data_IF_134134880670
#
_entry.id   IF_134134880670
#
_cell.length_a   1.000
_cell.length_b   1.000
_cell.length_c   1.000
_cell.angle_alpha   90.00
_cell.angle_beta   90.00
_cell.angle_gamma   90.00
#
_symmetry.space_group_name_H-M   'P 1'
#
loop_
_entity.id
_entity.type
_entity.pdbx_description
1 polymer ?
#
# COMPACT_ATOMS: atom_id res chain seq x y z
N UNK A 1 2.20 22.61 -35.04
CA UNK A 1 1.10 21.69 -34.49
C UNK A 1 0.56 21.75 -33.27
N UNK A 2 -0.78 22.49 -33.04
CA UNK A 2 -0.97 22.74 -31.82
C UNK A 2 -1.88 21.40 -31.91
N UNK A 3 -1.32 20.51 -30.79
CA UNK A 3 -2.39 19.77 -30.48
C UNK A 3 -3.05 20.02 -29.12
N UNK A 4 -4.51 20.18 -29.18
CA UNK A 4 -5.17 20.59 -28.60
C UNK A 4 -6.02 19.79 -27.92
N UNK A 5 -6.65 19.14 -27.55
CA UNK A 5 -7.80 18.40 -27.20
C UNK A 5 -9.01 19.01 -26.67
N UNK A 6 -10.05 18.58 -27.38
CA UNK A 6 -11.91 19.29 -27.19
C UNK A 6 -11.70 19.13 -25.93
N UNK A 7 -12.81 19.81 -25.78
CA UNK A 7 -13.30 19.33 -24.08
C UNK A 7 -13.92 18.35 -23.56
N UNK A 8 -14.45 17.57 -24.77
CA UNK A 8 -15.02 16.36 -24.67
C UNK A 8 -13.80 15.26 -24.26
N UNK A 9 -13.19 14.94 -25.29
CA UNK A 9 -11.33 14.60 -25.45
C UNK A 9 -10.75 14.56 -24.02
N UNK A 10 -10.47 15.73 -23.15
CA UNK A 10 -10.26 15.90 -22.16
C UNK A 10 -11.53 15.11 -21.02
N UNK A 11 -12.40 15.24 -20.82
CA UNK A 11 -13.40 14.75 -19.83
C UNK A 11 -13.30 13.28 -19.95
N UNK A 12 -13.18 12.84 -21.86
CA UNK A 12 -12.68 11.11 -21.89
C UNK A 12 -11.65 10.50 -21.39
N UNK A 13 -10.45 11.61 -21.32
CA UNK A 13 -9.23 11.37 -20.95
C UNK A 13 -9.07 11.26 -19.45
N UNK A 14 -9.53 12.21 -18.34
CA UNK A 14 -9.77 12.26 -17.32
C UNK A 14 -10.54 10.82 -16.50
N UNK A 15 -11.37 10.69 -17.42
CA UNK A 15 -12.48 9.19 -16.94
C UNK A 15 -11.04 7.79 -16.98
N UNK A 16 -10.35 7.71 -17.95
CA UNK A 16 -9.63 6.88 -18.34
C UNK A 16 -8.85 7.11 -17.22
N UNK A 17 -8.12 7.95 -17.07
CA UNK A 17 -6.43 7.94 -15.84
C UNK A 17 -7.38 7.75 -14.54
N UNK A 18 -8.51 8.54 -14.03
CA UNK A 18 -9.20 8.32 -12.56
C UNK A 18 -9.80 6.49 -12.65
N UNK A 19 -10.32 5.89 -13.90
CA UNK A 19 -10.22 4.16 -13.69
C UNK A 19 -9.51 3.67 -13.80
N UNK A 20 -8.17 3.99 -14.27
CA UNK A 20 -6.52 3.48 -14.20
C UNK A 20 -6.19 3.42 -12.98
N UNK A 21 -6.06 4.83 -12.64
CA UNK A 21 -5.76 4.84 -11.06
C UNK A 21 -6.64 4.36 -9.47
N UNK A 22 -8.08 4.13 -9.97
CA UNK A 22 -8.89 3.32 -9.43
C UNK A 22 -8.40 1.73 -9.21
N UNK A 23 -8.16 1.17 -10.36
CA UNK A 23 -7.87 -0.30 -10.57
C UNK A 23 -6.85 -0.30 -9.25
N UNK A 24 -5.36 0.78 -10.19
CA UNK A 24 -4.32 0.86 -9.26
C UNK A 24 -4.42 0.68 -7.75
N UNK A 25 -5.34 1.88 -7.36
CA UNK A 25 -5.89 1.70 -5.66
C UNK A 25 -6.41 0.55 -4.94
N UNK A 26 -6.99 0.06 -5.86
CA UNK A 26 -7.92 -1.35 -5.32
C UNK A 26 -6.84 -2.58 -5.18
N UNK A 27 -6.03 -2.36 -6.21
CA UNK A 27 -4.68 -3.75 -6.08
C UNK A 27 -3.62 -3.33 -5.03
N UNK A 28 -3.24 -1.76 -4.70
CA UNK A 28 -2.72 -1.72 -3.70
C UNK A 28 -3.41 -1.89 -2.39
N UNK A 29 -4.55 -1.86 -2.45
CA UNK A 29 -5.21 -1.88 -1.30
C UNK A 29 -5.40 -3.16 -0.47
N UNK A 30 -5.94 -4.04 -1.81
CA UNK A 30 -5.95 -5.35 -1.39
C UNK A 30 -4.56 -5.91 -1.01
N UNK A 31 -3.55 -6.06 -1.83
CA UNK A 31 -2.35 -6.47 -1.37
C UNK A 31 -2.18 -6.12 -0.09
N UNK A 32 -1.92 -4.52 0.28
CA UNK A 32 -1.49 -4.11 1.49
C UNK A 32 -1.85 -4.99 2.39
N UNK A 33 -3.80 -5.57 2.28
CA UNK A 33 -4.09 -5.89 3.25
C UNK A 33 -3.40 -7.40 3.33
N UNK A 34 -3.52 -8.03 2.26
CA UNK A 34 -2.92 -9.83 2.34
C UNK A 34 -1.57 -9.78 2.79
N UNK A 35 -0.55 -9.10 2.43
CA UNK A 35 0.79 -8.58 3.03
C UNK A 35 0.84 -8.88 4.58
N UNK A 36 -0.31 -7.61 5.09
CA UNK A 36 -0.29 -7.67 6.93
C UNK A 36 -1.10 -8.72 7.46
N UNK A 37 -1.82 -9.57 6.81
CA UNK A 37 -2.62 -10.70 7.46
C UNK A 37 -1.53 -12.25 7.10
N UNK A 38 -0.67 -12.16 5.93
CA UNK A 38 0.42 -12.86 5.95
C UNK A 38 1.29 -12.85 6.97
N UNK A 39 1.81 -11.37 7.04
CA UNK A 39 2.95 -11.21 8.17
C UNK A 39 2.09 -11.56 9.47
N UNK A 40 0.57 -11.17 9.88
CA UNK A 40 0.41 -11.82 11.44
C UNK A 40 0.55 -12.79 11.37
N UNK A 41 0.24 -13.79 10.54
CA UNK A 41 0.88 -15.12 11.03
C UNK A 41 2.15 -15.83 11.71
N UNK A 42 2.71 -15.16 11.42
CA UNK A 42 3.92 -14.71 11.86
C UNK A 42 4.33 -13.88 12.88
N UNK A 43 3.84 -13.24 13.40
CA UNK A 43 3.89 -12.31 14.66
C UNK A 43 4.14 -12.63 15.97
N UNK A 44 4.37 -14.04 16.20
CA UNK A 44 5.16 -14.39 17.32
C UNK A 44 6.58 -14.67 17.41
N UNK A 45 7.13 -15.50 15.99
CA UNK A 45 8.59 -15.60 16.03
C UNK A 45 9.21 -14.04 15.29
N UNK A 46 7.94 -13.42 14.90
CA UNK A 46 8.87 -11.59 14.66
C UNK A 46 8.65 -10.92 15.69
N UNK A 47 8.52 -11.10 17.14
CA UNK A 47 8.20 -10.25 18.24
C UNK A 47 7.22 -9.25 18.50
N UNK A 48 6.43 -8.73 17.29
CA UNK A 48 5.54 -8.17 16.60
C UNK A 48 6.22 -6.90 15.55
N UNK A 49 7.32 -6.90 15.18
CA UNK A 49 7.88 -6.22 14.29
C UNK A 49 7.17 -6.29 13.02
N UNK A 50 6.53 -5.05 12.67
CA UNK A 50 5.64 -4.83 11.06
C UNK A 50 6.09 -3.91 10.39
N UNK A 51 6.96 -3.78 9.12
CA UNK A 51 7.06 -3.09 8.72
C UNK A 51 6.49 -1.60 8.09
N UNK A 52 7.16 -0.53 8.69
CA UNK A 52 5.97 0.51 8.51
C UNK A 52 5.22 0.94 6.62
N UNK A 53 6.02 0.48 5.91
CA UNK A 53 5.15 0.64 4.31
C UNK A 53 3.91 -0.22 4.53
N UNK A 54 3.51 -1.38 5.01
CA UNK A 54 2.14 -1.88 5.44
C UNK A 54 0.88 -1.04 5.56
N UNK A 55 1.39 -0.18 6.75
CA UNK A 55 0.15 0.57 7.25
C UNK A 55 0.02 1.61 6.17
N UNK A 56 1.13 1.93 5.48
CA UNK A 56 1.21 3.38 4.51
C UNK A 56 0.30 2.97 3.21
N UNK A 57 0.75 2.15 2.92
CA UNK A 57 0.02 1.33 0.85
C UNK A 57 -1.26 1.13 1.33
N UNK A 58 -1.74 0.72 2.34
CA UNK A 58 -3.26 0.16 2.94
C UNK A 58 -3.85 1.42 2.68
N UNK A 59 -3.13 2.51 3.86
CA UNK A 59 -3.65 4.39 3.81
C UNK A 59 -3.92 5.02 2.36
N UNK A 60 -3.09 4.77 1.57
CA UNK A 60 -3.07 5.45 0.32
C UNK A 60 -3.83 4.98 -0.43
N UNK A 61 -4.12 3.24 -0.61
CA UNK A 61 -4.83 2.98 -1.04
C UNK A 61 -6.06 3.08 -1.37
N UNK A 62 -6.22 2.91 -0.11
CA UNK A 62 -8.11 3.82 0.81
C UNK A 62 -7.94 4.88 0.06
N UNK A 63 -7.38 6.20 0.10
CA UNK A 63 -7.40 7.67 -0.20
C UNK A 63 -7.40 7.22 -1.73
N UNK A 64 -6.80 6.92 -2.53
CA UNK A 64 -6.63 6.47 -3.78
C UNK A 64 -8.24 6.28 -4.85
N UNK A 65 -8.82 5.18 -3.77
CA UNK A 65 -9.97 4.53 -3.79
C UNK A 65 -11.20 6.08 -3.94
N UNK A 66 -10.67 6.71 -2.91
CA UNK A 66 -11.81 7.80 -2.54
C UNK A 66 -11.45 9.00 -3.83
N UNK A 67 -10.05 8.98 -3.48
CA UNK A 67 -10.36 9.98 -4.80
C UNK A 67 -10.52 9.90 -6.29
N UNK A 68 -10.18 8.68 -6.65
CA UNK A 68 -10.80 7.97 -8.19
C UNK A 68 -12.65 8.19 -7.99
N UNK A 69 -13.19 7.66 -7.30
CA UNK A 69 -15.00 7.87 -7.07
C UNK A 69 -15.15 9.48 -6.80
N UNK A 70 -13.98 10.08 -6.26
CA UNK A 70 -14.86 11.90 -6.63
C UNK A 70 -14.83 12.51 -7.99
N UNK A 71 -13.81 11.85 -8.52
CA UNK A 71 -13.20 11.67 -9.83
C UNK A 71 -14.47 11.75 -10.88
N UNK A 72 -15.09 10.61 -10.88
CA UNK A 72 -15.83 10.17 -11.35
C UNK A 72 -17.29 11.38 -11.21
N UNK A 73 -17.58 11.68 -9.99
CA UNK A 73 -18.65 12.78 -9.31
C UNK A 73 -18.41 13.56 -9.64
N UNK A 74 -16.89 14.19 -10.02
CA UNK A 74 -16.78 15.69 -10.69
C UNK A 74 -17.71 15.89 -11.92
N UNK A 75 -17.19 14.66 -12.70
CA UNK A 75 -17.98 14.75 -14.65
C UNK A 75 -19.26 15.00 -14.32
N UNK A 76 -19.93 13.90 -13.10
CA UNK A 76 -21.06 13.85 -13.39
C UNK A 76 -22.18 15.04 -12.83
N UNK A 77 -21.55 15.31 -11.40
CA UNK A 77 -22.12 16.87 -10.90
C UNK A 77 -21.20 17.45 -9.99
N UNK A 78 -20.28 18.19 -10.82
CA UNK A 78 -19.40 19.24 -10.68
C UNK A 78 -19.88 20.18 -9.58
N UNK A 79 -19.52 19.65 -8.08
CA UNK A 79 -19.38 20.78 -7.25
C UNK A 79 -17.93 21.03 -6.46
N UNK A 80 -17.76 22.19 -5.89
CA UNK A 80 -16.44 22.92 -5.55
C UNK A 80 -16.03 21.72 -4.19
N UNK A 81 -16.61 21.06 -3.52
CA UNK A 81 -16.37 20.06 -2.64
C UNK A 81 -16.07 19.07 -3.18
N UNK A 82 -16.79 18.59 -4.14
CA UNK A 82 -15.95 17.23 -4.55
C UNK A 82 -14.57 17.21 -5.61
N UNK A 83 -14.96 18.84 -6.12
CA UNK A 83 -13.32 18.81 -7.02
C UNK A 83 -12.30 18.91 -5.86
N UNK A 84 -12.45 20.11 -4.68
CA UNK A 84 -11.81 19.96 -3.52
C UNK A 84 -11.06 18.26 -2.91
N UNK A 85 -12.14 17.82 -2.94
CA UNK A 85 -11.91 16.86 -2.25
C UNK A 85 -10.96 15.66 -2.99
N UNK A 86 -11.55 15.61 -4.46
CA UNK A 86 -10.22 15.00 -5.61
C UNK A 86 -8.91 15.45 -5.72
N UNK A 87 -8.82 16.63 -5.43
CA UNK A 87 -7.30 17.38 -5.22
C UNK A 87 -7.15 17.12 -4.46
N UNK A 88 -7.23 17.16 -3.00
CA UNK A 88 -6.76 16.78 -1.88
C UNK A 88 -6.63 15.24 -1.79
N UNK A 89 -7.21 14.56 -2.32
CA UNK A 89 -6.61 12.81 -2.23
C UNK A 89 -5.57 12.50 -2.89
N UNK A 90 -5.87 12.60 -4.58
CA UNK A 90 -4.91 13.12 -5.18
C UNK A 90 -3.50 13.10 -4.60
N UNK A 91 -3.32 14.03 -4.35
CA UNK A 91 -2.06 15.50 -3.33
C UNK A 91 -1.73 14.53 -2.66
N UNK A 92 -2.49 13.99 -1.73
CA UNK A 92 -2.03 12.99 -0.24
C UNK A 92 -1.45 11.61 -1.35
N UNK A 93 -2.04 10.81 -2.01
CA UNK A 93 -1.85 9.78 -2.62
C UNK A 93 -0.20 10.00 -3.13
N UNK A 94 -0.27 11.32 -4.10
CA UNK A 94 1.27 11.53 -4.66
C UNK A 94 2.79 11.79 -3.80
N UNK A 95 1.92 12.52 -2.52
CA UNK A 95 2.84 12.53 -1.96
C UNK A 95 3.26 11.43 -1.01
N UNK A 96 2.57 10.80 -0.43
CA UNK A 96 2.94 9.60 0.12
C UNK A 96 4.26 8.22 -1.10
N UNK A 97 3.22 8.02 -2.36
CA UNK A 97 4.55 7.56 -3.14
C UNK A 97 5.48 8.17 -3.03
N UNK A 98 5.64 9.49 -3.19
CA UNK A 98 6.97 10.08 -4.12
C UNK A 98 8.01 9.96 -1.95
N UNK A 99 6.94 10.28 -0.99
CA UNK A 99 7.72 9.59 -0.17
C UNK A 99 8.55 8.14 0.14
N UNK A 100 7.56 7.42 0.10
CA UNK A 100 7.67 5.86 0.31
C UNK A 100 8.93 5.72 -1.23
N UNK A 101 9.19 6.43 -2.21
CA UNK A 101 10.53 6.07 -3.66
C UNK A 101 11.28 6.78 -2.53
N UNK A 102 10.75 7.41 -2.13
CA UNK A 102 12.78 8.34 -1.60
C UNK A 102 13.15 7.97 -0.32
N UNK A 103 11.91 7.13 0.51
CA UNK A 103 13.05 6.07 1.88
C UNK A 103 13.25 5.07 1.40
N UNK A 104 12.44 4.40 0.37
CA UNK A 104 13.05 3.05 -0.11
C UNK A 104 14.66 3.15 -0.76
N UNK A 105 15.24 4.35 -1.43
CA UNK A 105 16.36 4.63 -1.91
C UNK A 105 17.45 5.03 -0.94
N UNK A 106 16.68 5.86 0.00
CA UNK A 106 17.68 6.67 1.20
C UNK A 106 17.74 5.89 2.11
N UNK A 107 16.51 4.51 3.22
CA UNK A 107 17.05 4.36 4.10
C UNK A 107 17.59 3.01 3.81
N UNK A 108 18.49 2.36 4.02
CA UNK A 108 18.72 1.10 3.47
C UNK A 108 18.27 -0.43 4.81
N UNK A 109 17.38 -0.71 4.96
CA UNK A 109 17.24 -2.20 5.72
C UNK A 109 17.03 -2.15 7.28
N UNK A 110 16.49 -1.16 8.12
CA UNK A 110 16.24 -0.96 9.15
C UNK A 110 15.12 -2.20 9.72
N UNK A 111 14.17 -1.83 8.75
CA UNK A 111 13.21 -3.11 8.67
C UNK A 111 14.27 -5.03 9.23
N UNK A 112 14.44 -4.92 8.06
CA UNK A 112 15.27 -6.36 7.41
C UNK A 112 16.63 -6.47 8.37
N UNK A 113 17.00 -5.63 9.29
CA UNK A 113 18.21 -5.72 10.32
C UNK A 113 17.16 -6.40 11.24
N UNK A 114 16.55 -5.63 12.07
CA UNK A 114 15.70 -5.94 12.91
C UNK A 114 14.77 -7.23 13.19
N UNK A 115 14.20 -7.30 11.57
CA UNK A 115 13.60 -8.57 11.95
C UNK A 115 14.82 -10.26 11.54
N UNK A 116 15.55 -9.58 10.73
CA UNK A 116 16.45 -10.84 11.18
C UNK A 116 17.44 -10.91 12.38
N UNK A 117 17.62 -10.24 13.17
CA UNK A 117 17.93 -10.13 15.02
C UNK A 117 16.99 -10.51 15.22
N UNK A 118 15.54 -10.65 15.39
CA UNK A 118 13.97 -11.11 15.93
C UNK A 118 14.22 -12.70 15.48
N UNK A 119 14.13 -13.07 14.31
CA UNK A 119 14.15 -14.18 13.94
C UNK A 119 15.47 -14.95 14.67
N UNK A 120 16.62 -14.59 14.49
CA UNK A 120 17.62 -14.98 15.11
C UNK A 120 17.78 -15.34 16.54
N UNK A 121 17.09 -14.45 17.18
CA UNK A 121 16.63 -14.52 18.66
C UNK A 121 15.81 -15.95 19.02
N UNK A 122 14.59 -15.59 18.00
CA UNK A 122 13.37 -16.70 18.23
C UNK A 122 14.21 -17.98 18.22
N UNK A 123 15.31 -18.02 16.99
CA UNK A 123 15.34 -19.27 16.79
C UNK A 123 16.16 -19.69 17.82
N UNK A 124 16.85 -19.47 18.95
CA UNK A 124 17.62 -20.10 19.85
C UNK A 124 16.39 -20.58 20.94
N UNK A 125 15.12 -20.13 20.88
CA UNK A 125 14.04 -20.52 21.54
C UNK A 125 13.13 -21.54 20.64
N UNK A 126 13.43 -21.92 19.21
CA UNK A 126 12.60 -23.13 18.63
C UNK A 126 12.47 -24.25 18.95
N UNK A 127 13.06 -24.75 20.00
CA UNK A 127 12.78 -26.07 20.95
C UNK A 127 12.21 -26.33 21.87
N UNK A 128 11.77 -25.14 22.75
CA UNK A 128 11.31 -24.91 23.90
C UNK A 128 9.70 -24.02 23.77
N UNK A 129 9.71 -23.10 22.70
CA UNK A 129 8.60 -22.85 22.53
C UNK A 129 7.81 -22.85 21.29
N UNK A 130 6.22 -23.76 21.42
CA UNK A 130 5.63 -24.24 20.58
C UNK A 130 4.85 -23.56 19.77
N UNK A 131 4.81 -22.76 19.93
CA UNK A 131 4.22 -21.22 18.93
C UNK A 131 5.83 -20.96 18.00
N UNK A 132 6.74 -20.92 18.29
CA UNK A 132 8.18 -20.58 17.81
C UNK A 132 8.09 -21.45 16.64
N UNK A 133 7.73 -23.04 17.20
CA UNK A 133 8.29 -24.15 15.97
C UNK A 133 7.08 -23.82 15.34
N UNK A 134 6.13 -24.34 16.05
CA UNK A 134 5.10 -24.08 14.24
C UNK A 134 5.24 -23.12 13.67
N UNK A 135 5.26 -21.77 13.62
CA UNK A 135 5.25 -20.64 13.09
C UNK A 135 6.79 -20.50 12.08
N UNK A 136 7.93 -21.42 12.49
CA UNK A 136 8.59 -21.73 11.77
C UNK A 136 8.65 -22.88 11.02
N UNK A 137 7.51 -23.95 11.18
CA UNK A 137 7.76 -25.05 10.16
C UNK A 137 6.14 -24.60 9.35
N UNK A 138 5.80 -23.87 9.37
CA UNK A 138 4.76 -22.95 8.71
C UNK A 138 5.34 -22.21 7.75
N UNK A 139 6.57 -21.76 8.45
CA UNK A 139 7.40 -20.66 7.62
C UNK A 139 7.58 -21.62 6.35
N UNK A 140 8.82 -22.50 6.59
CA UNK A 140 9.13 -23.21 5.63
C UNK A 140 8.16 -24.18 4.75
N UNK A 141 7.19 -24.69 4.87
CA UNK A 141 5.96 -25.11 4.40
C UNK A 141 5.35 -24.38 3.23
N UNK A 142 5.69 -23.09 3.51
CA UNK A 142 4.96 -22.29 2.67
C UNK A 142 6.13 -21.26 1.68
N UNK A 143 7.60 -21.83 1.87
CA UNK A 143 8.51 -21.02 0.79
C UNK A 143 8.98 -22.16 0.71
N UNK A 144 9.41 -23.62 0.94
CA UNK A 144 8.69 -24.84 -0.12
C UNK A 144 8.18 -25.35 -1.38
#
# INVERSE_FOLDING_TARGET
MKLSLSEQGWNRLFLILNGVFLVYSIILFALGIKAQDDLGQFKTILQGINPPILPTIIFTGFIGIIGSITGYCKIMKPNQIVIILHITCMTIATITELCISLGTVMTPNEFFTNANYTLMDSLNYYDIHPLYHEQFEQLQTNVS
#
